data_IF_258737211638
#
_entry.id   IF_258737211638
#
_cell.length_a   1.000
_cell.length_b   1.000
_cell.length_c   1.000
_cell.angle_alpha   90.00
_cell.angle_beta   90.00
_cell.angle_gamma   90.00
#
_symmetry.space_group_name_H-M   'P 1'
#
loop_
_entity.id
_entity.type
_entity.pdbx_description
1 polymer ?
#
# COMPACT_ATOMS: atom_id res chain seq x y z
N UNK A 1 -11.05 -6.25 -8.78
CA UNK A 1 -11.33 -7.15 -8.76
C UNK A 1 -12.58 -7.86 -8.87
N UNK A 2 -12.47 -8.98 -9.30
CA UNK A 2 -14.07 -10.11 -9.15
C UNK A 2 -13.63 -11.26 -8.94
N UNK A 3 -14.29 -11.82 -8.28
CA UNK A 3 -14.32 -13.77 -7.59
C UNK A 3 -15.46 -14.07 -7.34
N UNK A 4 -15.69 -15.34 -6.74
CA UNK A 4 -17.01 -15.92 -6.07
C UNK A 4 -16.97 -16.07 -5.24
N UNK A 5 -18.09 -15.93 -4.39
CA UNK A 5 -17.93 -15.76 -2.96
C UNK A 5 -18.93 -17.14 -2.91
N UNK A 6 -18.58 -18.57 -2.29
CA UNK A 6 -19.35 -19.79 -2.02
C UNK A 6 -19.08 -19.71 -0.20
N UNK A 7 -20.17 -19.64 0.15
CA UNK A 7 -20.68 -20.21 1.63
C UNK A 7 -21.71 -21.48 2.25
N UNK A 8 -21.85 -21.73 3.23
CA UNK A 8 -22.44 -22.92 3.58
C UNK A 8 -24.31 -22.35 3.86
N UNK A 9 -24.19 -21.43 3.86
CA UNK A 9 -25.53 -20.71 3.49
C UNK A 9 -26.54 -20.26 3.38
N UNK A 10 -25.40 -19.57 1.89
CA UNK A 10 -25.74 -19.27 0.68
C UNK A 10 -26.06 -19.58 -0.77
N UNK A 11 -26.40 -19.70 -1.47
CA UNK A 11 -25.81 -19.97 -2.87
C UNK A 11 -24.87 -19.04 -3.26
N UNK A 12 -23.93 -19.32 -4.31
CA UNK A 12 -22.51 -18.77 -4.94
C UNK A 12 -23.20 -17.83 -5.54
N UNK A 13 -22.24 -16.07 -5.43
CA UNK A 13 -22.71 -15.33 -5.96
C UNK A 13 -21.35 -14.81 -6.46
N UNK A 14 -21.38 -13.95 -7.71
CA UNK A 14 -20.09 -13.41 -8.03
C UNK A 14 -20.05 -11.82 -7.54
N UNK A 15 -18.83 -11.24 -7.28
CA UNK A 15 -18.62 -9.89 -6.41
C UNK A 15 -17.91 -9.29 -7.07
N UNK A 16 -18.09 -7.95 -7.36
CA UNK A 16 -17.12 -7.21 -7.72
C UNK A 16 -16.70 -6.10 -7.08
N UNK A 17 -15.51 -6.14 -6.97
CA UNK A 17 -14.47 -4.87 -6.18
C UNK A 17 -14.17 -4.11 -6.37
N UNK A 18 -14.27 -2.73 -6.12
CA UNK A 18 -13.69 -1.70 -7.12
C UNK A 18 -12.13 -1.02 -6.21
N UNK A 19 -11.99 -1.93 -5.44
CA UNK A 19 -10.38 -2.24 -4.37
C UNK A 19 -9.51 -2.76 -5.40
N UNK A 20 -8.59 -2.57 -6.28
CA UNK A 20 -7.35 -3.41 -6.28
C UNK A 20 -6.50 -4.30 -5.28
N UNK A 21 -5.96 -5.16 -5.80
CA UNK A 21 -5.10 -5.95 -4.90
C UNK A 21 -5.77 -7.24 -4.13
N UNK A 22 -5.28 -8.34 -4.73
CA UNK A 22 -5.75 -9.28 -4.12
C UNK A 22 -5.77 -9.87 -2.49
N UNK A 23 -4.87 -8.83 -1.17
CA UNK A 23 -5.83 -8.38 0.24
C UNK A 23 -7.13 -8.13 -0.22
N UNK A 24 -7.41 -7.85 -1.23
CA UNK A 24 -8.88 -6.81 -1.08
C UNK A 24 -10.26 -7.64 -0.82
N UNK A 25 -9.61 -9.12 -1.52
CA UNK A 25 -10.43 -10.60 -1.45
C UNK A 25 -10.93 -10.68 0.32
N UNK A 26 -9.37 -10.77 0.89
CA UNK A 26 -9.62 -11.03 2.34
C UNK A 26 -10.77 -10.07 3.06
N UNK A 27 -10.77 -8.67 3.04
CA UNK A 27 -11.18 -7.65 3.55
C UNK A 27 -12.72 -7.74 2.94
N UNK A 28 -12.58 -7.80 1.69
CA UNK A 28 -14.13 -7.84 1.45
C UNK A 28 -15.01 -9.42 2.69
N UNK A 29 -14.22 -10.64 2.40
CA UNK A 29 -14.78 -11.87 3.08
C UNK A 29 -15.30 -11.49 3.85
N UNK A 30 -14.53 -11.11 4.79
CA UNK A 30 -14.45 -10.32 6.19
C UNK A 30 -15.54 -9.94 6.60
N UNK A 31 -16.06 -8.59 5.49
CA UNK A 31 -17.19 -7.57 5.51
C UNK A 31 -18.13 -8.51 5.51
N UNK A 32 -18.20 -9.53 4.29
CA UNK A 32 -19.54 -10.51 3.73
C UNK A 32 -19.70 -10.97 5.28
N UNK A 33 -19.01 -11.98 5.73
CA UNK A 33 -18.72 -12.67 6.92
C UNK A 33 -19.95 -12.16 8.28
N UNK A 34 -19.26 -10.78 8.32
CA UNK A 34 -20.10 -9.79 9.32
C UNK A 34 -21.83 -9.28 9.09
N UNK A 35 -21.66 -8.47 7.63
CA UNK A 35 -22.53 -8.14 7.41
C UNK A 35 -23.59 -9.11 7.02
N UNK A 36 -23.69 -10.57 6.94
CA UNK A 36 -24.50 -11.56 6.75
C UNK A 36 -25.17 -12.23 8.32
N UNK A 37 -24.01 -12.33 9.43
CA UNK A 37 -24.52 -11.89 10.46
C UNK A 37 -25.52 -11.03 10.80
N UNK A 38 -25.60 -9.87 10.72
CA UNK A 38 -26.33 -8.94 10.46
C UNK A 38 -27.57 -8.86 9.30
N UNK A 39 -27.78 -9.66 8.83
CA UNK A 39 -29.27 -10.01 8.28
C UNK A 39 -28.87 -9.02 6.82
N UNK A 40 -27.81 -8.49 6.85
CA UNK A 40 -27.88 -8.07 5.42
C UNK A 40 -27.68 -8.73 3.88
N UNK A 41 -28.97 -8.11 3.07
CA UNK A 41 -28.71 -8.89 1.53
C UNK A 41 -27.69 -9.01 0.69
N UNK A 42 -27.38 -10.11 -0.11
CA UNK A 42 -26.10 -10.28 -1.02
C UNK A 42 -26.24 -9.23 -1.68
N UNK A 43 -27.34 -8.86 -2.33
CA UNK A 43 -27.66 -7.66 -3.38
C UNK A 43 -27.38 -6.03 -3.26
N UNK A 44 -27.50 -5.96 -1.78
CA UNK A 44 -26.80 -5.12 -1.14
C UNK A 44 -25.26 -4.86 -0.73
N UNK A 45 -24.63 -6.09 -0.80
CA UNK A 45 -23.42 -6.23 -0.64
C UNK A 45 -22.80 -6.10 -1.98
N UNK A 46 -23.35 -6.73 -2.52
CA UNK A 46 -22.76 -6.37 -4.13
C UNK A 46 -22.83 -5.38 -4.66
N UNK A 47 -23.80 -4.45 -4.53
CA UNK A 47 -24.00 -2.78 -5.10
C UNK A 47 -22.65 -2.51 -4.24
N UNK A 48 -23.01 -2.08 -2.61
CA UNK A 48 -21.72 -1.31 -1.97
C UNK A 48 -20.00 -2.12 -2.60
N UNK A 49 -19.91 -3.30 -2.94
CA UNK A 49 -18.37 -3.60 -2.74
C UNK A 49 -18.33 -3.03 -4.56
N UNK A 50 -19.21 -2.87 -5.29
CA UNK A 50 -18.67 -2.58 -6.54
C UNK A 50 -18.17 -0.95 -6.49
N UNK A 51 -18.35 0.00 -5.65
CA UNK A 51 -18.58 1.00 -5.54
C UNK A 51 -17.78 1.42 -4.79
N UNK A 52 -17.21 0.76 -3.54
CA UNK A 52 -16.45 0.85 -2.73
C UNK A 52 -14.81 1.84 -2.90
N UNK A 53 -14.67 2.49 -2.00
CA UNK A 53 -13.26 4.10 -1.94
C UNK A 53 -12.97 3.90 -1.26
N UNK A 54 -11.79 3.92 -0.46
CA UNK A 54 -11.55 3.97 0.89
C UNK A 54 -10.33 4.91 0.78
N UNK A 55 -10.45 6.02 1.51
CA UNK A 55 -9.68 7.04 1.21
C UNK A 55 -7.89 6.26 1.82
N UNK A 56 -6.58 6.29 1.01
CA UNK A 56 -5.38 6.05 1.70
C UNK A 56 -5.15 4.46 1.15
N UNK A 57 -6.35 3.95 0.60
CA UNK A 57 -5.72 2.18 0.34
C UNK A 57 -6.10 1.99 -0.77
N UNK A 58 -5.00 1.64 -1.80
CA UNK A 58 -4.87 1.69 -3.00
C UNK A 58 -5.36 2.96 -3.80
N UNK A 59 -5.61 3.97 -3.23
CA UNK A 59 -6.37 5.03 -3.65
C UNK A 59 -5.55 5.63 -4.94
N UNK A 60 -6.12 5.63 -6.30
CA UNK A 60 -5.55 6.33 -7.48
C UNK A 60 -5.78 7.65 -7.44
N UNK A 61 -4.80 8.87 -7.69
CA UNK A 61 -5.04 9.67 -8.10
C UNK A 61 -4.74 10.27 -9.04
N UNK A 62 -5.29 10.53 -10.09
CA UNK A 62 -4.94 11.49 -11.12
C UNK A 62 -4.13 12.52 -11.29
N UNK A 63 -3.07 12.61 -11.92
CA UNK A 63 -2.49 13.97 -11.66
C UNK A 63 -1.73 14.10 -13.12
N UNK A 64 -1.26 13.05 -13.77
CA UNK A 64 -0.54 13.47 -15.06
C UNK A 64 -1.18 11.50 -16.24
N UNK A 65 -1.18 12.18 -17.46
CA UNK A 65 -1.42 10.90 -18.39
C UNK A 65 -0.28 10.07 -18.68
N UNK A 66 0.92 10.57 -18.06
CA UNK A 66 2.36 9.48 -18.25
C UNK A 66 2.55 8.87 -17.14
N UNK A 67 2.00 8.92 -15.65
CA UNK A 67 2.24 8.32 -14.65
C UNK A 67 1.05 8.34 -13.77
N UNK A 68 1.02 7.45 -12.70
CA UNK A 68 -0.04 7.28 -12.13
C UNK A 68 0.60 7.40 -10.81
N UNK A 69 -0.28 7.82 -9.55
CA UNK A 69 0.08 7.91 -8.21
C UNK A 69 -0.99 7.12 -7.77
N UNK A 70 -0.17 6.87 -6.26
CA UNK A 70 -1.37 5.71 -5.67
C UNK A 70 -0.83 5.97 -4.38
N UNK A 71 -1.83 6.32 -3.52
CA UNK A 71 -2.00 6.45 -2.26
C UNK A 71 -2.40 5.23 -1.03
N UNK A 72 -1.01 4.98 -0.58
CA UNK A 72 -1.71 3.66 0.50
C UNK A 72 -1.12 3.33 2.05
N UNK A 73 -1.47 2.90 2.61
CA UNK A 73 -1.37 3.19 4.34
C UNK A 73 -0.65 2.12 4.21
N UNK A 74 0.02 1.60 3.42
CA UNK A 74 1.27 0.49 3.79
C UNK A 74 2.03 0.76 4.98
N UNK A 75 2.45 0.15 6.10
CA UNK A 75 3.56 0.52 6.86
C UNK A 75 3.77 -0.49 7.83
N UNK A 76 4.26 -1.79 6.84
CA UNK A 76 4.86 -2.99 7.12
C UNK A 76 5.67 -3.62 5.76
N UNK A 77 6.84 -4.52 5.69
CA UNK A 77 7.29 -5.08 5.20
C UNK A 77 6.21 -5.90 4.17
N UNK A 78 5.18 -6.52 4.58
CA UNK A 78 4.15 -7.41 4.14
C UNK A 78 3.26 -6.72 3.71
N UNK A 79 2.80 -5.43 3.45
CA UNK A 79 1.71 -4.54 3.50
C UNK A 79 2.35 -3.72 2.36
N UNK A 80 3.67 -3.55 2.14
CA UNK A 80 4.48 -2.80 1.29
C UNK A 80 4.39 -3.52 -0.11
N UNK A 81 5.22 -4.98 -0.26
CA UNK A 81 5.28 -6.17 -0.76
C UNK A 81 3.51 -6.17 -1.42
N UNK A 82 2.53 -6.60 -0.92
CA UNK A 82 1.47 -6.40 -1.42
C UNK A 82 0.82 -5.39 -2.21
N UNK A 83 1.07 -4.64 -2.00
CA UNK A 83 0.96 -3.07 -2.75
C UNK A 83 1.81 -2.67 -4.19
N UNK A 84 3.13 -3.17 -3.89
CA UNK A 84 4.22 -3.22 -4.96
C UNK A 84 3.51 -4.62 -6.23
N UNK A 85 3.70 -5.87 -5.68
CA UNK A 85 2.93 -6.72 -6.01
C UNK A 85 1.58 -6.31 -7.12
N UNK A 86 0.86 -5.38 -6.66
CA UNK A 86 -1.05 -5.37 -7.52
C UNK A 86 -0.07 -4.45 -8.43
N UNK A 87 0.50 -3.58 -8.09
CA UNK A 87 1.04 -2.22 -8.92
C UNK A 87 1.76 -3.05 -9.86
N UNK A 88 2.14 -4.01 -9.74
CA UNK A 88 3.55 -4.55 -10.99
C UNK A 88 2.15 -5.67 -11.77
N UNK A 89 0.77 -5.74 -11.58
CA UNK A 89 0.17 -6.59 -12.26
C UNK A 89 -0.45 -5.55 -13.51
N UNK A 90 -0.40 -4.04 -13.30
CA UNK A 90 -0.31 -3.49 -14.49
C UNK A 90 0.92 -2.88 -15.36
N UNK A 91 1.87 -3.74 -15.18
CA UNK A 91 2.62 -3.79 -15.86
C UNK A 91 3.58 -2.42 -16.07
N UNK A 92 3.67 -1.49 -15.03
CA UNK A 92 4.45 0.13 -15.26
C UNK A 92 5.78 -0.49 -15.91
N UNK A 93 6.21 0.22 -16.40
CA UNK A 93 7.85 0.56 -16.80
C UNK A 93 8.81 0.98 -15.37
N UNK A 94 8.45 1.67 -14.66
CA UNK A 94 8.77 1.70 -13.56
C UNK A 94 7.99 2.13 -12.03
N UNK A 95 8.53 1.28 -11.10
CA UNK A 95 8.19 1.54 -9.76
C UNK A 95 8.88 2.76 -8.83
N UNK A 96 8.55 3.42 -8.50
CA UNK A 96 8.77 4.81 -7.44
C UNK A 96 8.51 4.19 -6.47
N UNK A 97 9.17 4.53 -5.11
CA UNK A 97 7.73 4.15 -3.84
C UNK A 97 8.60 5.40 -2.93
N UNK A 98 7.78 6.62 -1.82
CA UNK A 98 8.06 7.80 -1.88
C UNK A 98 7.20 6.62 -0.04
N UNK A 99 8.07 7.39 1.05
CA UNK A 99 7.98 6.48 2.19
C UNK A 99 8.79 7.34 3.85
N UNK A 100 8.13 6.82 4.90
CA UNK A 100 8.76 7.28 5.81
C UNK A 100 8.57 6.21 6.87
N UNK A 101 8.84 6.34 8.02
CA UNK A 101 8.70 5.27 9.66
C UNK A 101 8.18 6.28 10.52
N UNK A 102 6.94 5.82 11.26
CA UNK A 102 7.11 6.78 12.97
C UNK A 102 7.90 6.05 13.64
N UNK A 103 8.29 7.48 14.41
CA UNK A 103 9.40 7.77 15.60
C UNK A 103 8.45 6.61 16.98
N UNK A 104 9.65 6.42 17.46
CA UNK A 104 9.06 5.37 19.05
C UNK A 104 8.04 4.39 19.07
N UNK A 105 8.27 3.59 17.62
CA UNK A 105 7.58 2.93 17.55
C UNK A 105 7.97 1.77 16.50
N UNK A 106 7.25 0.45 16.76
CA UNK A 106 8.22 -0.57 16.08
C UNK A 106 9.67 -0.58 14.85
N UNK A 107 10.82 -0.46 15.20
CA UNK A 107 11.61 0.16 14.82
C UNK A 107 12.01 -1.17 13.07
N UNK A 108 11.63 -2.47 13.98
CA UNK A 108 11.80 -3.50 12.46
C UNK A 108 11.23 -3.22 11.33
N UNK A 109 9.75 -2.28 11.38
CA UNK A 109 9.09 -1.87 10.31
C UNK A 109 10.52 -1.12 9.71
N UNK A 110 11.35 -0.40 9.86
CA UNK A 110 12.43 0.62 9.32
C UNK A 110 13.00 -0.40 8.16
N UNK A 111 13.42 -1.31 8.49
CA UNK A 111 14.31 -2.79 8.59
C UNK A 111 13.50 -3.24 7.35
N UNK A 112 12.41 -3.86 7.50
CA UNK A 112 11.59 -4.31 6.55
C UNK A 112 10.93 -3.88 5.41
N UNK A 113 10.41 -2.31 5.69
CA UNK A 113 10.36 -1.35 4.53
C UNK A 113 11.67 -1.26 3.71
N UNK A 114 13.00 -1.32 4.09
CA UNK A 114 13.90 -0.74 3.60
C UNK A 114 14.42 -1.88 2.79
N UNK A 115 14.59 -3.20 2.90
CA UNK A 115 14.46 -4.87 2.46
C UNK A 115 13.54 -4.89 1.08
N UNK A 116 12.30 -4.66 1.56
CA UNK A 116 11.11 -4.80 0.43
C UNK A 116 11.59 -3.99 -0.58
N UNK A 117 11.71 -2.59 -0.32
CA UNK A 117 11.95 -1.07 -1.26
C UNK A 117 12.72 -1.78 -2.42
N UNK A 118 13.99 -1.69 -1.56
CA UNK A 118 15.10 -2.11 -2.28
C UNK A 118 15.03 -3.40 -3.17
N UNK A 119 14.60 -4.11 -2.75
CA UNK A 119 14.28 -5.57 -3.80
C UNK A 119 13.26 -5.33 -5.00
N UNK A 120 12.61 -4.63 -4.65
CA UNK A 120 10.95 -4.56 -5.25
C UNK A 120 11.14 -3.32 -6.37
N UNK A 121 11.29 -1.57 -6.07
CA UNK A 121 11.28 -0.79 -6.76
C UNK A 121 12.31 -0.63 -7.48
N UNK A 122 11.82 0.61 -8.32
CA UNK A 122 13.08 0.86 -9.75
C UNK A 122 13.59 2.09 -8.51
N UNK A 123 13.09 2.91 -8.09
CA UNK A 123 13.59 4.40 -7.01
C UNK A 123 13.02 4.32 -5.93
N UNK A 124 13.42 4.77 -4.99
CA UNK A 124 12.75 4.90 -3.85
C UNK A 124 13.42 6.40 -3.11
N UNK A 125 12.42 7.00 -2.24
CA UNK A 125 12.26 8.17 -1.94
C UNK A 125 12.21 8.10 -0.46
N UNK A 126 12.78 8.51 0.44
CA UNK A 126 12.99 8.08 1.65
C UNK A 126 12.64 9.65 2.30
N UNK A 127 11.75 9.68 3.35
CA UNK A 127 10.94 11.02 3.59
C UNK A 127 10.53 10.55 5.05
N UNK A 128 10.34 11.99 5.68
CA UNK A 128 10.08 11.96 7.26
C UNK A 128 8.27 11.68 7.21
N UNK A 129 7.52 10.56 7.94
CA UNK A 129 6.48 10.35 8.41
C UNK A 129 6.25 10.94 9.54
N UNK A 130 5.98 10.53 10.47
CA UNK A 130 5.48 11.12 12.11
C UNK A 130 6.27 11.09 12.99
N UNK A 131 8.14 11.35 13.21
CA UNK A 131 8.71 10.98 14.31
C UNK A 131 8.82 10.98 15.24
N UNK A 132 7.61 11.15 15.45
CA UNK A 132 6.63 11.60 17.16
C UNK A 132 8.60 12.90 18.10
N UNK A 133 9.22 11.97 19.39
CA UNK A 133 10.29 12.09 19.39
C UNK A 133 11.77 12.09 18.83
N UNK A 134 11.68 11.19 17.85
CA UNK A 134 13.13 10.94 17.47
C UNK A 134 13.11 12.05 16.14
N UNK A 135 14.48 11.92 15.68
CA UNK A 135 14.78 12.83 14.84
C UNK A 135 14.72 12.21 13.58
N UNK A 136 13.77 13.44 12.34
CA UNK A 136 13.65 12.16 11.34
C UNK A 136 14.73 12.00 10.89
N UNK A 137 15.69 12.70 10.33
CA UNK A 137 17.08 12.29 9.80
C UNK A 137 17.79 10.76 10.01
N UNK A 138 17.46 10.63 11.67
CA UNK A 138 17.97 9.43 12.12
C UNK A 138 17.22 8.17 12.02
N UNK A 139 16.05 8.68 11.48
CA UNK A 139 14.75 7.42 11.39
C UNK A 139 15.34 6.98 9.18
N UNK A 140 15.01 8.35 8.72
CA UNK A 140 15.76 8.27 7.14
C UNK A 140 16.92 7.13 7.16
N UNK A 141 17.87 7.81 7.88
CA UNK A 141 19.17 7.15 7.66
C UNK A 141 18.97 5.42 8.30
N UNK A 142 18.53 5.38 9.12
CA UNK A 142 17.95 3.84 9.45
C UNK A 142 17.77 2.98 8.40
N UNK A 143 16.30 3.70 7.97
CA UNK A 143 15.68 3.00 6.53
C UNK A 143 17.04 3.19 5.47
N UNK A 144 17.53 4.08 4.92
CA UNK A 144 18.37 4.04 4.26
C UNK A 144 19.73 3.02 4.13
N UNK A 145 20.10 2.53 5.36
CA UNK A 145 20.79 1.64 5.33
C UNK A 145 20.51 0.53 5.46
N UNK A 146 19.33 -0.18 5.55
CA UNK A 146 18.64 -1.20 5.38
C UNK A 146 18.04 -1.14 4.00
N UNK A 147 18.16 -0.10 3.20
CA UNK A 147 17.95 -0.04 1.94
C UNK A 147 19.15 -0.85 0.80
N UNK A 148 20.31 0.16 1.16
CA UNK A 148 21.84 -0.38 1.01
C UNK A 148 22.15 -1.95 1.52
N UNK A 149 21.74 -2.28 2.22
CA UNK A 149 21.93 -3.68 3.07
C UNK A 149 20.64 -4.65 1.94
N UNK A 150 19.57 -4.40 1.58
CA UNK A 150 19.15 -5.19 0.70
C UNK A 150 19.37 -4.78 -0.67
N UNK A 151 20.58 -4.08 -1.34
CA UNK A 151 21.23 -4.12 -2.31
C UNK A 151 20.76 -2.91 -3.18
N UNK A 152 19.79 -1.80 -2.80
CA UNK A 152 19.23 -0.37 -3.44
C UNK A 152 20.40 0.60 -3.55
N UNK A 153 21.48 0.33 -2.92
CA UNK A 153 22.27 1.37 -3.02
C UNK A 153 22.58 1.93 -4.45
N UNK A 154 22.38 3.24 -4.61
CA UNK A 154 22.62 4.28 -5.88
C UNK A 154 20.54 4.27 -5.94
N UNK A 155 19.62 3.27 -5.55
CA UNK A 155 18.51 3.88 -6.36
C UNK A 155 17.80 4.65 -5.61
N UNK A 156 17.98 5.44 -4.32
CA UNK A 156 17.83 6.05 -3.30
C UNK A 156 18.15 7.20 -3.08
N UNK A 157 16.90 8.62 -2.92
CA UNK A 157 17.67 9.61 -2.42
C UNK A 157 16.95 9.73 -1.29
N UNK A 158 17.18 11.08 -0.04
CA UNK A 158 16.66 11.36 1.18
C UNK A 158 16.36 12.68 1.32
N UNK A 159 15.03 12.65 1.67
CA UNK A 159 14.15 14.70 1.08
C UNK A 159 13.45 14.34 2.76
N UNK A 160 14.06 15.28 3.81
CA UNK A 160 13.18 15.29 4.79
C UNK A 160 11.85 15.67 5.01
N UNK A 161 11.91 17.02 4.30
CA UNK A 161 10.62 17.56 3.62
C UNK A 161 9.75 16.85 2.97
N UNK A 162 8.44 16.17 3.60
CA UNK A 162 7.39 15.53 3.07
C UNK A 162 7.10 16.21 1.39
N UNK A 163 6.84 17.30 1.22
CA UNK A 163 6.16 18.12 0.44
C UNK A 163 7.27 18.47 -0.74
N UNK A 164 8.68 18.31 -0.08
CA UNK A 164 10.06 18.38 -1.23
C UNK A 164 9.72 16.71 -1.99
N UNK A 165 9.94 16.16 -0.90
CA UNK A 165 10.03 14.85 -1.43
C UNK A 165 8.57 14.58 -2.49
N UNK A 166 8.10 14.73 -2.23
CA UNK A 166 6.38 14.67 -3.07
C UNK A 166 6.71 15.43 -4.18
N UNK A 167 7.33 16.62 -4.26
CA UNK A 167 7.31 17.33 -5.67
C UNK A 167 8.34 16.90 -6.36
N UNK A 168 9.54 16.32 -5.71
CA UNK A 168 10.83 15.60 -6.37
C UNK A 168 10.06 14.38 -7.20
N UNK A 169 9.16 13.26 -6.73
CA UNK A 169 8.46 12.43 -6.86
C UNK A 169 7.93 12.59 -8.44
N UNK A 170 7.12 13.93 -8.58
CA UNK A 170 6.26 14.24 -9.46
C UNK A 170 6.74 14.60 -10.68
#
# INVERSE_FOLDING_TARGET
IEFDCKSKFDAPWHAQVSMPGFFSVYNVLASVALLRKMGVPVEKMREAFAHVSIEGRMQLVHVSDDYSVIIDYAHNGLSMENVIETVRDYKPNRIVALFGSTGNKATVRRQELGLVSARMCDFIIITSDDPDFEDPDAIIDEIAGWVEKGGGAGKYVKITDRAEAIEYAL
#
